data_IF_154479432531
#
_entry.id   IF_154479432531
#
_cell.length_a   1.000
_cell.length_b   1.000
_cell.length_c   1.000
_cell.angle_alpha   90.00
_cell.angle_beta   90.00
_cell.angle_gamma   90.00
#
_symmetry.space_group_name_H-M   'P 1'
#
loop_
_entity.id
_entity.type
_entity.pdbx_description
1 polymer ?
#
# COMPACT_ATOMS: atom_id res chain seq x y z
N UNK A 1 1.19 -15.49 -20.52
CA UNK A 1 0.79 -14.90 -18.93
C UNK A 1 -0.71 -14.65 -19.44
N UNK A 2 -1.74 -15.01 -18.69
CA UNK A 2 -2.93 -14.37 -18.91
C UNK A 2 -3.11 -13.96 -17.48
N UNK A 3 -3.51 -12.39 -17.41
CA UNK A 3 -3.81 -11.76 -16.39
C UNK A 3 -5.17 -11.35 -16.56
N UNK A 4 -6.38 -11.57 -15.68
CA UNK A 4 -7.75 -11.13 -15.33
C UNK A 4 -8.02 -9.78 -14.31
N UNK A 5 -7.98 -8.57 -14.72
CA UNK A 5 -8.16 -7.46 -13.91
C UNK A 5 -9.40 -7.48 -13.52
N UNK A 6 -10.11 -7.57 -12.20
CA UNK A 6 -11.65 -7.28 -11.61
C UNK A 6 -11.04 -6.04 -10.62
N UNK A 7 -12.04 -4.81 -11.59
CA UNK A 7 -12.33 -3.21 -11.58
C UNK A 7 -11.20 -3.02 -12.31
N UNK A 8 -11.40 -2.08 -13.39
CA UNK A 8 -10.57 -1.70 -14.56
C UNK A 8 -10.58 -0.20 -14.48
N UNK A 9 -10.64 0.48 -13.03
CA UNK A 9 -10.79 2.07 -12.41
C UNK A 9 -9.39 2.21 -12.95
N UNK A 10 -9.12 3.63 -11.89
CA UNK A 10 -7.42 4.07 -11.64
C UNK A 10 -6.58 3.36 -11.28
N UNK A 11 -6.69 2.41 -10.40
CA UNK A 11 -5.65 1.31 -9.70
C UNK A 11 -5.63 0.00 -11.16
N UNK A 12 -6.70 -0.46 -11.66
CA UNK A 12 -7.22 -1.08 -12.40
C UNK A 12 -6.10 -1.31 -13.88
N UNK A 13 -6.00 0.38 -14.35
CA UNK A 13 -5.34 0.80 -15.55
C UNK A 13 -4.00 0.93 -15.20
N UNK A 14 -3.57 0.98 -13.62
CA UNK A 14 -2.50 1.27 -13.67
C UNK A 14 -1.22 -0.52 -13.73
N UNK A 15 -2.19 -1.17 -13.24
CA UNK A 15 -1.60 -2.88 -13.15
C UNK A 15 -1.53 -3.37 -14.73
N UNK A 16 -2.52 -2.64 -14.97
CA UNK A 16 -2.19 -2.75 -16.83
C UNK A 16 -1.16 -2.77 -17.55
N UNK A 17 -0.86 -1.12 -17.35
CA UNK A 17 0.28 -0.50 -17.75
C UNK A 17 1.52 -1.06 -17.01
N UNK A 18 1.79 -1.73 -15.93
CA UNK A 18 2.64 -2.02 -15.02
C UNK A 18 3.12 -3.54 -15.76
N UNK A 19 1.99 -4.53 -15.81
CA UNK A 19 2.30 -5.22 -16.46
C UNK A 19 2.55 -5.85 -17.87
N UNK A 20 2.10 -4.55 -18.89
CA UNK A 20 2.26 -4.52 -19.90
C UNK A 20 4.21 -4.03 -20.46
N UNK A 21 4.13 -3.22 -19.44
CA UNK A 21 5.69 -3.06 -19.03
C UNK A 21 6.53 -4.19 -19.15
N UNK A 22 6.27 -4.71 -17.84
CA UNK A 22 6.65 -5.98 -17.29
C UNK A 22 6.81 -6.80 -18.46
N UNK A 23 6.02 -7.43 -18.96
CA UNK A 23 5.92 -8.55 -20.06
C UNK A 23 6.93 -8.11 -21.85
N UNK A 24 7.06 -6.63 -21.66
CA UNK A 24 8.05 -5.88 -22.70
C UNK A 24 9.21 -6.25 -22.43
N UNK A 25 9.54 -6.06 -21.17
CA UNK A 25 10.85 -5.95 -20.54
C UNK A 25 11.52 -7.55 -19.84
N UNK A 26 10.35 -8.17 -19.49
CA UNK A 26 11.04 -9.65 -19.29
C UNK A 26 10.53 -10.61 -20.66
N UNK A 27 10.46 -9.85 -22.02
CA UNK A 27 10.13 -11.01 -22.57
C UNK A 27 9.22 -12.06 -22.37
N UNK A 28 8.26 -11.47 -21.53
CA UNK A 28 7.42 -13.01 -21.63
C UNK A 28 5.81 -12.32 -22.08
N UNK A 29 5.24 -13.14 -23.03
CA UNK A 29 3.80 -12.72 -23.57
C UNK A 29 2.60 -12.47 -22.52
N UNK A 30 2.14 -11.20 -22.45
CA UNK A 30 1.44 -10.95 -21.68
C UNK A 30 -0.06 -10.74 -22.15
N UNK A 31 -1.56 -11.45 -21.82
CA UNK A 31 -2.45 -11.46 -21.98
C UNK A 31 -3.63 -10.64 -21.28
N UNK A 32 -4.17 -9.85 -21.42
CA UNK A 32 -4.90 -8.81 -20.51
C UNK A 32 -6.08 -8.92 -21.05
N UNK A 33 -7.68 -9.19 -19.57
CA UNK A 33 -9.05 -8.86 -19.72
C UNK A 33 -9.21 -8.57 -18.48
N UNK A 34 -10.41 -8.09 -18.74
CA UNK A 34 -10.98 -7.34 -17.35
C UNK A 34 -12.49 -7.89 -17.09
N UNK A 35 -12.86 -7.55 -16.04
CA UNK A 35 -14.39 -7.83 -15.53
C UNK A 35 -14.55 -5.89 -14.82
N UNK A 36 -15.65 -5.56 -14.97
CA UNK A 36 -15.57 -4.33 -14.66
C UNK A 36 -17.58 -3.93 -14.62
N UNK A 37 -17.89 -3.12 -13.81
CA UNK A 37 -19.38 -2.91 -13.67
C UNK A 37 -19.87 -1.65 -14.66
N UNK A 38 -19.15 -1.13 -14.77
CA UNK A 38 -19.00 -0.49 -16.44
C UNK A 38 -18.30 -0.64 -17.65
N UNK A 39 -18.93 -0.33 -18.83
CA UNK A 39 -18.16 -0.53 -20.29
C UNK A 39 -16.74 0.42 -19.76
N UNK A 40 -15.57 -0.32 -20.56
CA UNK A 40 -14.35 0.36 -20.44
C UNK A 40 -14.20 1.19 -22.02
N UNK A 41 -13.67 2.27 -22.30
CA UNK A 41 -12.76 2.69 -23.89
C UNK A 41 -11.12 1.82 -23.78
N UNK A 42 -11.51 0.78 -23.88
CA UNK A 42 -10.42 -0.11 -24.38
C UNK A 42 -10.04 -1.52 -25.20
N UNK A 43 -9.35 -2.10 -26.03
CA UNK A 43 -8.82 -2.75 -26.59
C UNK A 43 -8.67 -4.39 -25.98
N UNK A 44 -8.95 -3.99 -24.54
CA UNK A 44 -8.57 -5.45 -23.63
C UNK A 44 -10.24 -6.36 -23.84
N UNK A 45 -9.85 -7.70 -23.83
CA UNK A 45 -11.21 -8.53 -23.33
C UNK A 45 -12.11 -8.18 -22.34
N UNK A 46 -13.29 -7.69 -22.71
CA UNK A 46 -14.38 -7.57 -21.28
C UNK A 46 -15.16 -8.94 -20.97
N UNK A 47 -15.34 -8.99 -19.85
CA UNK A 47 -15.99 -10.00 -19.41
C UNK A 47 -17.10 -9.42 -18.44
N UNK A 48 -18.26 -10.00 -18.14
CA UNK A 48 -19.82 -9.55 -17.78
C UNK A 48 -19.45 -10.06 -16.27
N UNK A 49 -18.21 -10.92 -15.62
CA UNK A 49 -18.92 -12.04 -14.56
C UNK A 49 -17.49 -12.72 -14.18
N UNK A 50 -16.74 -12.45 -12.66
CA UNK A 50 -15.54 -13.10 -12.81
C UNK A 50 -15.96 -14.44 -12.56
N UNK A 51 -17.02 -15.53 -13.01
CA UNK A 51 -16.62 -16.72 -13.21
C UNK A 51 -16.85 -17.30 -14.14
N UNK A 52 -17.38 -16.53 -15.53
CA UNK A 52 -16.95 -16.90 -16.36
C UNK A 52 -15.88 -16.40 -17.04
N UNK A 53 -15.06 -15.27 -16.73
CA UNK A 53 -13.79 -14.99 -16.87
C UNK A 53 -12.83 -16.34 -16.06
N UNK A 54 -12.81 -16.66 -15.19
CA UNK A 54 -12.00 -17.33 -14.51
C UNK A 54 -12.40 -18.75 -15.44
N UNK A 55 -13.19 -18.97 -15.84
CA UNK A 55 -13.61 -20.45 -16.30
C UNK A 55 -13.19 -20.36 -17.81
N UNK A 56 -13.45 -19.81 -18.96
CA UNK A 56 -13.11 -19.54 -19.94
C UNK A 56 -12.01 -18.93 -20.22
N UNK A 57 -10.85 -17.40 -19.83
CA UNK A 57 -10.13 -16.92 -19.73
C UNK A 57 -8.89 -17.53 -18.97
N UNK A 58 -9.17 -18.61 -17.84
CA UNK A 58 -8.33 -19.58 -17.27
C UNK A 58 -6.91 -18.69 -17.02
N UNK A 59 -7.24 -17.41 -16.35
CA UNK A 59 -5.99 -16.55 -15.60
C UNK A 59 -4.89 -16.96 -14.78
N UNK A 60 -3.61 -16.85 -14.97
CA UNK A 60 -2.56 -16.89 -14.29
C UNK A 60 -2.51 -16.18 -12.82
N UNK A 61 -2.84 -15.03 -13.89
CA UNK A 61 -2.94 -13.85 -12.07
C UNK A 61 -4.55 -13.08 -12.11
N UNK A 62 -4.57 -13.10 -11.28
CA UNK A 62 -5.98 -12.01 -10.64
C UNK A 62 -5.65 -11.00 -10.18
N UNK A 63 -5.76 -9.61 -10.61
CA UNK A 63 -5.87 -8.27 -9.64
C UNK A 63 -7.04 -7.95 -9.46
N UNK A 64 -7.36 -7.92 -8.24
CA UNK A 64 -8.17 -7.64 -7.30
C UNK A 64 -8.40 -5.48 -7.14
N UNK A 65 -8.80 -4.57 -8.08
CA UNK A 65 -9.06 -3.61 -8.10
C UNK A 65 -10.25 -2.59 -7.96
N UNK A 66 -10.85 -3.28 -8.04
CA UNK A 66 -12.16 -2.80 -7.32
C UNK A 66 -12.06 -1.48 -6.42
N UNK A 67 -13.49 -0.76 -6.01
CA UNK A 67 -13.10 0.33 -5.06
C UNK A 67 -13.40 -0.85 -3.44
N UNK A 68 -12.14 0.01 -2.70
CA UNK A 68 -11.81 -0.84 -1.18
C UNK A 68 -12.85 -1.20 -0.85
N UNK A 69 -14.38 -0.88 -0.59
CA UNK A 69 -15.44 -1.74 -0.06
C UNK A 69 -16.09 -2.60 -0.20
N UNK A 70 -15.55 -2.75 -1.48
CA UNK A 70 -16.05 -4.05 -2.65
C UNK A 70 -14.86 -4.99 -2.37
N UNK A 71 -13.47 -5.18 -1.96
CA UNK A 71 -12.63 -6.16 -1.96
C UNK A 71 -13.50 -7.55 -1.74
N UNK A 72 -13.85 -7.87 -0.06
CA UNK A 72 -14.13 -8.78 0.40
C UNK A 72 -15.47 -9.52 -0.46
N UNK A 73 -16.13 -9.02 -0.93
CA UNK A 73 -17.43 -9.57 -1.70
C UNK A 73 -16.28 -10.11 -3.20
N UNK A 74 -15.19 -9.58 -3.57
CA UNK A 74 -14.76 -9.99 -4.76
C UNK A 74 -13.53 -11.60 -4.75
N UNK A 75 -12.93 -10.92 -3.53
CA UNK A 75 -12.45 -12.12 -3.10
C UNK A 75 -12.71 -13.00 -2.14
N UNK A 76 -14.03 -13.16 -1.89
CA UNK A 76 -15.01 -13.88 -2.18
C UNK A 76 -15.44 -15.04 -2.80
N UNK A 77 -15.09 -14.18 -4.16
CA UNK A 77 -16.07 -15.04 -5.53
C UNK A 77 -14.87 -15.59 -6.40
N UNK A 78 -13.47 -15.54 -5.68
CA UNK A 78 -12.34 -16.43 -5.90
C UNK A 78 -11.73 -17.89 -5.44
N UNK A 79 -12.83 -18.20 -4.57
CA UNK A 79 -13.28 -19.54 -4.08
C UNK A 79 -13.00 -20.79 -5.28
N UNK A 80 -12.16 -21.52 -4.76
CA UNK A 80 -11.35 -22.47 -6.12
C UNK A 80 -10.45 -21.92 -6.97
N UNK A 81 -10.04 -20.47 -6.97
CA UNK A 81 -9.08 -20.27 -7.83
C UNK A 81 -7.69 -20.95 -7.54
N UNK A 82 -6.51 -21.49 -8.60
CA UNK A 82 -5.37 -21.54 -7.90
C UNK A 82 -4.37 -21.31 -8.48
N UNK A 83 -4.54 -19.52 -8.83
CA UNK A 83 -3.30 -19.20 -9.67
C UNK A 83 -3.34 -17.94 -8.66
N UNK A 84 -1.97 -16.92 -9.08
CA UNK A 84 -1.78 -16.26 -8.03
C UNK A 84 -2.74 -14.40 -7.97
N UNK A 85 -2.95 -14.29 -6.65
CA UNK A 85 -3.78 -13.30 -6.33
C UNK A 85 -2.89 -11.98 -5.87
N UNK A 86 -3.29 -10.83 -6.39
CA UNK A 86 -2.87 -9.59 -6.39
C UNK A 86 -3.99 -8.78 -5.90
N UNK A 87 -4.36 -8.38 -5.05
CA UNK A 87 -5.24 -7.33 -4.75
C UNK A 87 -4.58 -6.14 -3.33
N UNK A 88 -5.47 -4.69 -4.28
CA UNK A 88 -5.28 -3.44 -3.53
C UNK A 88 -5.37 -3.33 -2.47
N UNK A 89 -4.69 -2.67 -1.88
CA UNK A 89 -5.24 -2.06 -0.14
C UNK A 89 -6.44 -1.17 -0.01
N UNK A 90 -6.78 -1.22 1.35
CA UNK A 90 -6.90 -2.36 2.13
C UNK A 90 -7.28 -3.87 1.44
N UNK A 91 -7.19 -4.99 2.41
CA UNK A 91 -7.33 -6.39 2.09
C UNK A 91 -9.40 -6.06 2.25
N UNK A 92 -9.88 -5.55 3.24
CA UNK A 92 -10.76 -5.28 3.30
C UNK A 92 -11.48 -3.79 3.91
N UNK A 93 -12.91 -3.61 4.14
CA UNK A 93 -13.62 -2.93 5.25
C UNK A 93 -13.29 -3.89 6.54
N UNK A 94 -13.79 -2.70 7.82
CA UNK A 94 -13.53 -2.91 8.88
C UNK A 94 -14.75 -3.88 9.01
N UNK A 95 -16.08 -3.85 8.52
CA UNK A 95 -17.48 -5.07 8.84
C UNK A 95 -17.04 -5.90 8.31
N UNK A 96 -16.11 -6.11 8.03
CA UNK A 96 -16.26 -7.36 6.43
C UNK A 96 -15.16 -8.59 7.18
N UNK A 97 -16.20 -10.30 6.73
CA UNK A 97 -15.25 -11.19 7.50
C UNK A 97 -14.27 -11.73 7.03
N UNK A 98 -13.06 -11.63 7.45
CA UNK A 98 -11.82 -11.89 7.18
C UNK A 98 -11.81 -13.76 7.28
N UNK A 99 -12.49 -14.34 7.97
CA UNK A 99 -12.35 -15.42 7.76
C UNK A 99 -12.95 -16.47 6.10
N UNK A 100 -14.67 -15.62 5.93
CA UNK A 100 -14.54 -15.67 4.44
C UNK A 100 -13.33 -15.88 3.80
N UNK A 101 -12.98 -14.11 3.75
CA UNK A 101 -11.68 -14.15 2.84
C UNK A 101 -10.84 -14.90 2.54
N UNK A 102 -10.09 -15.64 3.90
CA UNK A 102 -8.94 -16.54 4.16
C UNK A 102 -9.87 -17.47 3.57
N UNK A 103 -10.98 -18.38 4.01
CA UNK A 103 -11.26 -19.34 3.03
C UNK A 103 -11.55 -19.65 1.81
N UNK A 104 -11.93 -18.31 1.31
CA UNK A 104 -12.44 -17.87 -0.37
C UNK A 104 -10.82 -18.01 -0.93
N UNK A 105 -9.98 -17.55 -0.37
CA UNK A 105 -8.46 -17.52 -0.86
C UNK A 105 -7.35 -19.35 -0.77
N UNK A 106 -7.89 -20.06 0.13
CA UNK A 106 -7.56 -21.09 0.47
C UNK A 106 -6.95 -21.86 -0.74
N UNK A 107 -7.47 -21.95 -1.62
CA UNK A 107 -6.56 -22.53 -2.56
C UNK A 107 -5.84 -21.77 -3.80
N UNK A 108 -5.76 -20.85 -3.57
CA UNK A 108 -4.54 -19.40 -4.07
C UNK A 108 -3.60 -20.22 -3.95
N UNK A 109 -2.64 -20.45 -5.26
CA UNK A 109 -1.09 -20.61 -5.01
C UNK A 109 -0.03 -19.61 -4.79
N UNK A 110 -0.43 -18.66 -4.36
CA UNK A 110 -0.21 -16.99 -4.02
C UNK A 110 -0.77 -15.79 -4.14
N UNK A 111 -0.37 -14.94 -2.82
CA UNK A 111 -1.03 -13.81 -2.74
C UNK A 111 -0.33 -12.82 -2.15
N UNK A 112 -0.22 -11.61 -2.87
CA UNK A 112 0.16 -10.31 -2.61
C UNK A 112 -0.81 -8.80 -2.37
N UNK A 113 -0.78 -8.22 -1.22
CA UNK A 113 -1.71 -7.05 -0.90
C UNK A 113 -0.71 -6.39 -1.34
N UNK A 114 -1.18 -5.07 -2.28
CA UNK A 114 -0.09 -4.14 -3.25
C UNK A 114 0.11 -2.84 -1.88
N UNK A 115 1.34 -3.04 -1.47
CA UNK A 115 1.95 -2.44 -0.35
C UNK A 115 3.36 -1.85 -1.17
N UNK A 116 3.25 -0.82 -2.21
CA UNK A 116 4.01 -0.88 -2.76
C UNK A 116 5.84 0.13 -2.76
N UNK A 117 5.38 0.18 -1.17
CA UNK A 117 6.35 1.07 -0.78
C UNK A 117 7.42 0.16 -0.14
N UNK A 118 7.48 -0.99 -0.35
CA UNK A 118 8.14 -2.06 -0.11
C UNK A 118 8.87 -2.38 -1.53
N UNK A 119 8.73 -1.97 -2.55
CA UNK A 119 9.53 -1.81 -3.45
C UNK A 119 10.20 -1.13 -4.27
N UNK A 120 10.03 0.18 -3.27
CA UNK A 120 10.95 1.60 -3.25
C UNK A 120 12.63 0.80 -2.83
N UNK A 121 13.38 1.23 -4.38
CA UNK A 121 14.66 0.95 -3.59
C UNK A 121 15.40 1.47 -2.51
N UNK A 122 14.82 2.68 -1.86
CA UNK A 122 15.30 3.44 -0.74
C UNK A 122 14.50 2.60 0.77
N UNK A 123 13.25 1.48 0.16
CA UNK A 123 13.18 0.68 1.55
C UNK A 123 13.35 0.36 1.73
N UNK A 124 14.26 -0.81 0.57
CA UNK A 124 15.14 -2.31 0.29
C UNK A 124 16.26 -1.87 0.85
N UNK A 125 17.04 -0.78 0.12
CA UNK A 125 18.09 -0.28 0.74
C UNK A 125 18.39 -0.33 2.45
N UNK A 126 17.65 0.30 2.88
CA UNK A 126 17.39 0.45 4.55
C UNK A 126 16.94 -0.55 5.19
N UNK A 127 15.79 -1.79 4.78
CA UNK A 127 15.99 -3.08 5.09
C UNK A 127 17.36 -4.02 4.83
N UNK A 128 18.05 -4.08 3.90
CA UNK A 128 18.98 -4.75 3.65
C UNK A 128 20.45 -4.20 4.78
N UNK A 129 20.40 -2.69 4.67
CA UNK A 129 21.19 -2.41 6.17
C UNK A 129 20.36 -2.91 7.47
N UNK A 130 19.56 -2.98 7.75
CA UNK A 130 19.12 -3.23 9.04
C UNK A 130 19.46 -4.62 9.52
N UNK A 131 19.17 -5.56 8.36
CA UNK A 131 19.17 -7.08 8.56
C UNK A 131 20.90 -7.41 8.41
N UNK A 132 21.36 -6.63 7.47
CA UNK A 132 23.11 -7.09 7.40
C UNK A 132 24.15 -6.39 8.64
N UNK A 133 23.94 -5.43 9.47
CA UNK A 133 24.18 -4.83 10.68
C UNK A 133 23.68 -5.75 11.66
N UNK A 134 22.27 -6.21 11.93
CA UNK A 134 21.50 -6.78 12.97
C UNK A 134 21.03 -5.54 13.87
N UNK A 135 20.79 -4.43 13.37
CA UNK A 135 20.56 -3.10 14.09
C UNK A 135 19.32 -3.65 15.01
N UNK A 136 18.94 -3.07 15.77
CA UNK A 136 17.94 -3.11 16.90
C UNK A 136 17.01 -1.94 16.72
N UNK A 137 15.71 -2.14 16.67
CA UNK A 137 14.33 -0.71 16.77
C UNK A 137 14.70 -0.09 18.29
N UNK A 138 14.88 0.80 18.49
CA UNK A 138 14.88 1.84 19.68
C UNK A 138 13.24 2.38 19.70
N UNK A 139 13.29 3.16 18.53
CA UNK A 139 11.92 4.05 18.10
C UNK A 139 11.45 4.09 16.75
N UNK A 140 10.43 4.40 16.37
CA UNK A 140 9.70 4.73 15.19
C UNK A 140 9.07 5.48 15.76
N UNK A 141 9.02 6.45 14.09
CA UNK A 141 8.01 7.54 14.14
C UNK A 141 7.60 7.53 12.30
N UNK A 142 6.21 7.54 12.30
CA UNK A 142 5.60 8.17 10.91
C UNK A 142 4.94 9.48 10.74
N UNK A 143 4.96 9.99 9.28
CA UNK A 143 3.85 11.00 9.25
C UNK A 143 3.24 10.75 7.90
N UNK A 144 2.46 10.21 7.39
CA UNK A 144 1.38 9.98 5.95
C UNK A 144 0.36 10.76 5.88
N UNK A 145 0.58 12.07 5.18
CA UNK A 145 -0.62 12.74 4.59
C UNK A 145 -0.70 12.76 3.37
N UNK A 146 -1.96 12.98 2.99
CA UNK A 146 -2.28 13.24 1.50
C UNK A 146 -2.93 14.86 1.64
N UNK A 147 -3.46 14.99 0.72
CA UNK A 147 -3.99 16.32 0.93
C UNK A 147 -5.06 15.73 -0.48
N UNK A 148 -6.45 15.01 -0.03
CA UNK A 148 -7.66 14.78 -0.55
C UNK A 148 -8.92 15.47 0.05
N UNK A 149 -9.11 16.94 0.53
CA UNK A 149 -10.26 17.76 0.51
C UNK A 149 -10.95 18.11 -0.68
N UNK A 150 -11.89 17.09 -1.04
CA UNK A 150 -12.75 17.30 -2.10
C UNK A 150 -12.88 15.70 -2.70
N UNK A 151 -12.17 14.98 -2.26
CA UNK A 151 -12.53 13.87 -2.61
C UNK A 151 -13.48 12.72 -3.42
N UNK A 152 -13.74 12.69 -4.78
CA UNK A 152 -15.10 11.87 -5.32
C UNK A 152 -15.26 10.57 -5.16
N UNK A 153 -14.48 10.01 -4.57
CA UNK A 153 -13.87 8.95 -4.42
C UNK A 153 -14.56 7.98 -3.29
N UNK A 154 -15.58 6.95 -3.00
CA UNK A 154 -15.49 6.59 -1.69
C UNK A 154 -14.58 6.03 -0.95
N UNK A 155 -14.56 6.07 0.34
CA UNK A 155 -13.23 5.36 1.14
C UNK A 155 -13.69 4.80 2.07
N UNK A 156 -12.79 3.73 2.73
CA UNK A 156 -13.04 2.88 4.12
C UNK A 156 -12.11 3.88 5.17
N UNK A 157 -12.02 5.25 4.51
CA UNK A 157 -11.24 6.03 5.63
C UNK A 157 -9.77 6.01 5.34
N UNK A 158 -9.13 6.67 6.43
CA UNK A 158 -7.77 6.97 6.81
C UNK A 158 -6.56 5.89 6.99
N UNK A 159 -7.45 5.20 7.59
CA UNK A 159 -6.72 3.48 8.09
C UNK A 159 -6.53 2.58 6.53
N UNK A 160 -6.49 2.91 5.59
CA UNK A 160 -6.34 1.94 4.62
C UNK A 160 -5.31 3.03 3.73
N UNK A 161 -4.61 4.26 4.49
CA UNK A 161 -3.61 5.08 4.24
C UNK A 161 -2.61 4.60 5.52
N UNK A 162 -2.74 4.92 6.54
CA UNK A 162 -2.40 4.19 7.44
C UNK A 162 -1.62 2.89 7.49
N UNK A 163 -1.91 1.95 6.51
CA UNK A 163 -1.39 0.84 5.88
C UNK A 163 -0.01 0.54 5.78
N UNK A 164 0.29 1.54 4.96
CA UNK A 164 1.68 1.55 4.07
C UNK A 164 2.66 1.67 5.32
N UNK A 165 2.43 2.79 5.84
CA UNK A 165 3.44 2.83 7.25
C UNK A 165 3.50 1.99 8.22
N UNK A 166 2.33 1.56 8.80
CA UNK A 166 2.32 0.38 9.29
C UNK A 166 2.79 -1.17 9.33
N UNK A 167 2.85 -1.18 7.86
CA UNK A 167 3.28 -2.46 6.84
C UNK A 167 4.80 -2.32 7.15
N UNK A 168 5.54 -0.76 6.66
CA UNK A 168 6.54 -0.51 6.61
C UNK A 168 7.50 -1.13 7.58
N UNK A 169 7.03 -0.28 8.80
CA UNK A 169 7.58 -0.75 9.94
C UNK A 169 8.16 -2.27 10.78
N UNK A 170 7.03 -3.07 10.25
CA UNK A 170 7.05 -3.80 10.89
C UNK A 170 7.83 -4.88 9.32
N UNK A 171 7.90 -4.47 8.28
CA UNK A 171 9.03 -5.03 7.40
C UNK A 171 10.12 -4.52 7.35
N UNK A 172 10.46 -3.23 7.81
CA UNK A 172 11.64 -3.39 7.81
C UNK A 172 12.37 -3.59 9.24
N UNK A 173 11.46 -3.63 10.00
CA UNK A 173 12.66 -4.08 11.43
C UNK A 173 11.49 -5.49 11.79
N UNK A 174 11.63 -6.82 11.35
CA UNK A 174 11.04 -7.95 11.26
C UNK A 174 11.54 -8.70 12.64
N UNK A 175 12.71 -8.62 12.68
CA UNK A 175 13.15 -8.89 14.42
C UNK A 175 12.61 -8.34 15.56
N UNK A 176 12.02 -6.92 15.73
CA UNK A 176 11.29 -6.23 16.53
C UNK A 176 10.10 -7.22 17.28
N UNK A 177 9.61 -7.75 16.71
CA UNK A 177 8.31 -8.02 16.86
C UNK A 177 7.27 -7.70 16.61
N UNK A 178 5.66 -7.82 17.38
CA UNK A 178 4.36 -7.71 16.90
C UNK A 178 4.32 -6.03 16.80
N UNK A 179 3.71 -5.78 16.05
CA UNK A 179 3.14 -4.33 16.53
C UNK A 179 1.56 -4.09 17.63
N UNK A 180 1.43 -3.92 18.30
CA UNK A 180 0.67 -3.43 19.14
C UNK A 180 0.35 -2.15 19.74
N UNK A 181 -1.32 -1.69 19.62
CA UNK A 181 -1.77 -0.45 19.65
C UNK A 181 -2.02 -0.17 20.94
N UNK A 182 -1.24 0.75 21.64
CA UNK A 182 -1.47 1.67 23.08
C UNK A 182 -2.64 2.92 22.87
N UNK A 183 -2.81 3.85 21.88
CA UNK A 183 -3.76 4.77 21.41
C UNK A 183 -3.75 5.07 20.21
N UNK A 184 -5.37 5.98 20.05
CA UNK A 184 -5.76 6.16 18.58
C UNK A 184 -6.52 7.25 18.91
N UNK A 185 -6.41 8.73 18.50
CA UNK A 185 -7.28 10.05 18.20
C UNK A 185 -7.48 9.60 16.75
N UNK A 186 -8.68 9.77 17.00
CA UNK A 186 -9.13 10.16 15.18
C UNK A 186 -9.86 11.42 14.86
N UNK A 187 -10.39 11.94 13.81
CA UNK A 187 -10.92 13.19 12.94
C UNK A 187 -12.03 12.49 12.14
N UNK A 188 -12.91 12.82 12.31
CA UNK A 188 -14.36 12.78 11.21
C UNK A 188 -14.31 14.23 10.92
N UNK A 189 -14.88 13.95 9.51
CA UNK A 189 -14.74 15.62 8.70
C UNK A 189 -15.78 15.07 7.17
N UNK A 190 -16.28 16.12 6.68
CA UNK A 190 -17.08 16.03 5.49
C UNK A 190 -15.65 16.06 4.23
N UNK A 191 -14.68 15.89 4.42
CA UNK A 191 -13.39 16.10 3.53
C UNK A 191 -13.56 15.64 2.24
N UNK A 192 -14.55 14.31 2.08
CA UNK A 192 -14.73 13.47 0.83
C UNK A 192 -16.56 13.17 0.73
N UNK A 193 -16.75 12.64 -0.47
CA UNK A 193 -18.31 12.09 -0.53
C UNK A 193 -18.38 11.22 0.59
N UNK A 194 -17.76 10.41 1.19
CA UNK A 194 -18.00 9.62 2.49
C UNK A 194 -18.44 10.23 3.58
N UNK A 195 -18.06 11.61 3.44
CA UNK A 195 -18.86 12.65 4.72
C UNK A 195 -17.92 12.18 5.81
N UNK A 196 -18.47 12.32 7.19
CA UNK A 196 -18.16 11.69 8.49
C UNK A 196 -18.76 10.51 9.19
N UNK A 197 -19.21 9.68 7.83
CA UNK A 197 -18.91 7.96 8.45
C UNK A 197 -17.36 7.32 8.32
N UNK A 198 -16.32 8.41 8.42
CA UNK A 198 -14.97 7.77 8.02
C UNK A 198 -14.02 8.32 8.57
N UNK A 199 -13.17 7.80 9.21
CA UNK A 199 -12.10 9.05 9.92
C UNK A 199 -11.07 9.70 8.64
N UNK A 200 -10.82 10.78 8.58
CA UNK A 200 -10.19 11.46 7.40
C UNK A 200 -8.51 11.57 8.34
N UNK A 201 -8.27 11.39 9.54
CA UNK A 201 -7.14 11.65 10.06
C UNK A 201 -7.26 10.99 11.38
N UNK A 202 -6.05 10.11 11.79
CA UNK A 202 -5.43 9.91 12.61
C UNK A 202 -4.38 10.23 13.61
N UNK A 203 -3.92 10.31 14.69
CA UNK A 203 -2.82 9.73 15.60
C UNK A 203 -2.63 8.45 16.12
N UNK A 204 -1.97 7.86 16.57
CA UNK A 204 -1.47 6.70 17.07
C UNK A 204 -0.15 6.75 17.81
N UNK A 205 -0.72 5.84 19.01
CA UNK A 205 0.53 5.42 19.41
C UNK A 205 0.86 4.02 19.76
N UNK A 206 2.07 3.07 19.61
CA UNK A 206 2.00 1.92 19.39
C UNK A 206 3.52 1.17 20.45
N UNK A 207 3.22 -0.17 19.98
CA UNK A 207 4.94 -0.88 19.96
C UNK A 207 5.33 -1.76 19.18
N UNK A 208 6.26 -1.79 18.05
CA UNK A 208 6.94 -3.11 17.73
C UNK A 208 7.57 -3.47 18.60
N UNK A 209 7.24 -4.30 18.98
CA UNK A 209 7.53 -5.56 20.04
C UNK A 209 7.99 -4.08 21.39
N UNK A 210 8.92 -4.16 21.55
CA UNK A 210 9.43 -3.24 23.03
C UNK A 210 9.98 -1.52 22.71
N UNK A 211 10.00 -0.96 20.96
CA UNK A 211 10.26 0.08 20.77
C UNK A 211 8.67 0.69 20.47
N UNK A 212 8.56 2.03 21.26
CA UNK A 212 7.57 2.59 20.78
C UNK A 212 7.54 3.43 19.84
N UNK A 213 6.69 3.53 19.32
CA UNK A 213 5.91 4.04 17.48
C UNK A 213 4.83 5.39 17.99
N UNK A 214 4.93 6.18 17.38
CA UNK A 214 4.27 7.51 17.17
C UNK A 214 3.80 7.26 15.56
N UNK A 215 3.05 7.77 15.58
CA UNK A 215 2.26 8.03 13.80
C UNK A 215 0.93 8.90 13.51
N UNK A 216 1.14 9.52 12.24
CA UNK A 216 0.43 10.48 12.02
C UNK A 216 -0.11 9.59 10.49
N UNK A 217 -1.68 10.08 10.51
CA UNK A 217 -2.21 9.58 8.88
C UNK A 217 -3.19 10.84 8.91
N UNK A 218 -3.63 10.86 7.02
CA UNK A 218 -4.28 12.10 7.18
C UNK A 218 -4.80 12.15 6.19
N UNK A 219 -6.19 12.16 5.59
CA UNK A 219 -6.74 12.75 3.97
C UNK A 219 -6.98 14.05 3.64
N UNK A 220 -6.76 14.71 4.83
CA UNK A 220 -7.14 16.29 4.95
C UNK A 220 -5.68 17.00 5.32
N UNK A 221 -4.42 16.02 5.21
CA UNK A 221 -3.22 16.70 5.54
C UNK A 221 -3.09 18.36 4.02
N UNK A 222 -2.32 19.32 4.91
CA UNK A 222 -1.74 19.98 3.67
C UNK A 222 -1.21 20.33 2.85
N UNK A 223 -0.08 19.22 2.26
CA UNK A 223 0.07 18.88 1.99
C UNK A 223 0.43 17.72 1.12
N UNK A 224 0.73 16.57 0.58
CA UNK A 224 1.27 15.49 0.46
C UNK A 224 2.93 15.50 1.51
N UNK A 225 3.14 14.30 1.89
CA UNK A 225 4.24 14.11 3.31
C UNK A 225 3.99 12.55 3.72
N UNK A 226 5.40 12.53 3.48
CA UNK A 226 5.08 10.52 3.77
C UNK A 226 7.08 10.38 3.94
N UNK A 227 6.83 10.21 5.63
CA UNK A 227 8.05 9.92 6.04
C UNK A 227 7.98 8.83 7.12
N UNK A 228 9.14 8.35 6.88
CA UNK A 228 9.26 7.26 8.60
C UNK A 228 10.43 7.42 8.82
N UNK A 229 10.61 7.61 10.22
CA UNK A 229 11.87 7.72 11.05
C UNK A 229 11.96 6.61 11.84
N UNK A 230 13.23 5.97 11.90
CA UNK A 230 13.67 5.08 12.80
C UNK A 230 15.21 5.44 13.78
N UNK A 231 15.08 4.95 14.30
CA UNK A 231 15.81 5.16 15.95
C UNK A 231 16.27 3.43 16.19
N UNK A 232 17.78 3.36 15.66
CA UNK A 232 18.19 1.84 15.78
C UNK A 232 19.40 2.10 16.77
N UNK A 233 19.94 0.74 17.09
CA UNK A 233 21.17 1.05 17.85
C UNK A 233 21.97 -0.51 16.78
N UNK A 234 23.00 -0.11 17.25
CA UNK A 234 23.77 -1.64 16.98
C UNK A 234 24.27 -2.50 17.88
N UNK A 235 25.24 -3.22 17.35
CA UNK A 235 26.08 -4.37 18.48
C UNK A 235 26.67 -3.67 19.62
N UNK A 236 27.52 -2.04 19.20
CA UNK A 236 27.75 -0.88 19.77
C UNK A 236 27.23 -0.43 21.03
N UNK A 237 25.55 -0.49 20.83
CA UNK A 237 25.23 0.19 20.94
C UNK A 237 24.96 2.10 21.38
N UNK A 238 25.80 2.04 19.47
CA UNK A 238 26.04 2.97 19.02
C UNK A 238 24.46 3.44 18.38
N UNK A 239 23.98 4.68 18.27
CA UNK A 239 22.50 4.95 18.20
C UNK A 239 22.46 5.72 16.62
N UNK A 240 22.22 5.07 15.84
CA UNK A 240 21.64 5.06 14.43
C UNK A 240 20.60 5.67 14.18
N UNK A 241 20.35 6.48 13.17
CA UNK A 241 18.67 7.38 12.49
C UNK A 241 19.16 6.87 11.25
N UNK A 242 17.60 6.15 10.97
CA UNK A 242 17.19 6.77 9.31
C UNK A 242 16.33 7.50 9.22
N UNK A 243 15.80 8.35 8.17
CA UNK A 243 14.68 8.74 7.52
C UNK A 243 14.39 8.18 6.43
N UNK A 244 13.25 7.52 5.40
CA UNK A 244 12.70 7.51 4.64
C UNK A 244 11.76 8.65 4.10
N UNK A 245 12.12 9.28 3.32
CA UNK A 245 10.88 10.33 2.59
C UNK A 245 10.47 9.42 1.40
N UNK A 246 8.88 9.49 0.91
CA UNK A 246 8.59 8.68 -0.07
C UNK A 246 7.53 10.31 -1.07
N UNK A 247 7.99 9.86 -2.36
CA UNK A 247 6.78 10.62 -3.25
C UNK A 247 7.11 12.29 -3.04
N UNK A 248 8.38 12.29 -3.08
CA UNK A 248 9.16 13.66 -2.77
C UNK A 248 9.85 14.41 -3.91
N UNK A 249 9.99 15.31 -4.56
CA UNK A 249 9.22 16.01 -4.57
C UNK A 249 7.82 15.63 -5.81
N UNK A 250 7.76 14.60 -6.47
CA UNK A 250 7.15 13.70 -7.45
C UNK A 250 7.13 12.12 -6.89
N UNK A 251 5.54 11.95 -7.65
CA UNK A 251 5.33 10.42 -7.14
C UNK A 251 6.96 9.67 -7.58
N UNK A 252 6.55 8.19 -6.86
CA UNK A 252 7.77 7.42 -6.92
C UNK A 252 9.60 8.04 -6.63
N UNK A 253 9.55 9.30 -6.32
CA UNK A 253 11.26 9.91 -6.00
C UNK A 253 10.86 9.28 -4.68
N UNK A 254 12.06 8.84 -4.28
CA UNK A 254 12.13 8.64 -2.92
C UNK A 254 13.24 8.56 -2.53
N UNK A 255 13.66 9.62 -1.03
CA UNK A 255 14.72 9.55 -0.05
C UNK A 255 14.89 8.23 1.34
N UNK A 256 15.91 7.88 1.18
CA UNK A 256 17.26 7.50 2.24
C UNK A 256 17.90 8.42 3.29
N UNK A 257 18.17 8.41 4.21
CA UNK A 257 18.98 9.40 4.66
C UNK A 257 19.36 8.06 6.16
N UNK A 258 20.41 7.88 6.25
CA UNK A 258 21.09 6.75 7.41
C UNK A 258 22.35 7.53 7.81
N UNK A 259 22.42 7.82 9.15
CA UNK A 259 23.30 8.72 10.39
C UNK A 259 23.50 8.38 11.54
N UNK A 260 24.54 8.41 12.12
CA UNK A 260 24.79 8.99 13.59
C UNK A 260 25.32 10.02 13.92
N UNK A 261 25.90 10.21 15.52
CA UNK A 261 26.41 11.52 16.01
C UNK A 261 27.65 10.62 16.51
N UNK A 262 28.30 11.49 16.63
CA UNK A 262 29.91 11.19 16.90
C UNK A 262 30.01 12.11 18.35
N UNK A 263 30.90 11.43 19.11
CA UNK A 263 30.86 11.83 20.90
C UNK A 263 31.03 13.41 20.70
N UNK A 264 30.79 14.58 19.88
CA UNK A 264 31.05 15.66 19.50
C UNK A 264 29.54 16.41 19.19
N UNK A 265 28.66 15.79 18.70
CA UNK A 265 27.56 15.88 18.41
C UNK A 265 27.32 15.89 16.75
N UNK A 266 28.51 15.58 16.21
CA UNK A 266 28.69 15.85 14.91
C UNK A 266 27.87 14.85 13.96
N UNK A 267 27.17 15.57 13.10
CA UNK A 267 26.46 14.47 12.06
C UNK A 267 27.64 13.67 11.16
N UNK A 268 27.52 12.05 11.09
CA UNK A 268 28.30 11.32 9.84
C UNK A 268 27.55 10.75 9.32
N UNK A 269 27.35 10.99 8.02
CA UNK A 269 26.34 10.07 7.08
C UNK A 269 26.97 8.75 6.65
N UNK A 270 25.84 7.92 7.17
CA UNK A 270 26.29 6.56 6.91
C UNK A 270 25.97 5.84 5.73
N UNK A 271 24.68 6.84 4.87
CA UNK A 271 24.50 6.17 3.31
C UNK A 271 22.95 7.49 3.48
N UNK A 272 22.98 7.56 1.97
CA UNK A 272 22.42 8.76 1.54
C UNK A 272 22.43 8.96 0.16
N UNK A 273 20.39 8.40 -0.55
CA UNK A 273 20.18 7.92 -1.53
C UNK A 273 19.12 8.24 -1.59
N UNK A 274 18.71 9.04 -3.11
CA UNK A 274 17.45 9.36 -3.54
C UNK A 274 17.37 8.71 -4.58
N UNK A 275 16.22 8.11 -4.75
CA UNK A 275 15.86 7.41 -6.08
C UNK A 275 14.41 7.96 -6.92
N UNK A 276 14.89 7.56 -7.74
CA UNK A 276 13.35 8.47 -8.89
C UNK A 276 13.37 7.37 -10.40
N UNK A 277 12.06 7.30 -10.85
CA UNK A 277 11.83 6.37 -12.41
C UNK A 277 12.66 6.62 -13.07
N UNK A 278 14.03 5.46 -13.09
CA UNK A 278 14.89 5.89 -14.27
C UNK A 278 14.49 5.57 -16.18
N UNK A 279 13.06 5.76 -15.64
CA UNK A 279 12.56 5.29 -17.50
C UNK A 279 11.29 6.27 -17.61
N UNK A 280 11.26 7.30 -18.76
CA UNK A 280 9.79 7.98 -19.06
C UNK A 280 8.88 7.01 -19.35
N UNK A 281 7.83 7.76 -18.64
CA UNK A 281 6.82 6.45 -18.85
C UNK A 281 5.99 5.95 -17.79
N UNK A 282 7.40 5.65 -16.35
CA UNK A 282 7.11 4.56 -15.45
C UNK A 282 7.29 5.71 -14.57
N UNK A 283 6.60 7.04 -14.40
CA UNK A 283 6.13 8.26 -13.51
C UNK A 283 4.71 7.84 -12.46
N UNK A 284 4.85 7.42 -11.67
CA UNK A 284 3.50 6.69 -10.48
C UNK A 284 3.52 5.35 -10.47
N UNK A 285 4.19 4.53 -12.11
CA UNK A 285 4.81 3.00 -11.67
C UNK A 285 5.65 2.45 -11.48
N UNK A 286 6.57 2.66 -11.37
CA UNK A 286 7.80 2.43 -10.75
C UNK A 286 8.03 1.26 -9.72
N UNK A 287 7.54 1.67 -8.33
CA UNK A 287 7.21 0.68 -7.33
C UNK A 287 6.26 -0.40 -7.48
N UNK A 288 4.79 0.06 -8.36
CA UNK A 288 3.75 -1.08 -8.70
C UNK A 288 5.13 -1.81 -9.87
N UNK A 289 5.39 -1.69 -10.85
CA UNK A 289 5.65 -2.27 -11.62
C UNK A 289 7.20 -3.43 -11.41
N UNK A 290 7.63 -3.13 -9.94
CA UNK A 290 8.09 -4.47 -9.45
C UNK A 290 7.58 -5.39 -8.67
N UNK A 291 6.39 -4.98 -7.86
CA UNK A 291 5.95 -5.89 -7.44
C UNK A 291 5.02 -6.45 -8.74
N UNK A 292 4.75 -6.36 -9.94
CA UNK A 292 4.19 -6.79 -10.96
C UNK A 292 5.21 -7.89 -11.53
N UNK A 293 6.38 -7.20 -11.60
CA UNK A 293 7.88 -8.29 -12.31
C UNK A 293 8.12 -9.51 -11.16
N UNK A 294 7.74 -8.89 -9.92
CA UNK A 294 8.33 -10.37 -8.69
C UNK A 294 6.63 -11.24 -8.91
N UNK A 295 5.80 -11.02 -9.62
CA UNK A 295 4.63 -11.85 -9.35
C UNK A 295 4.72 -12.70 -10.68
N UNK A 296 5.20 -12.01 -11.62
CA UNK A 296 5.57 -12.81 -12.99
C UNK A 296 6.19 -13.64 -12.83
N UNK A 297 7.76 -13.20 -12.29
CA UNK A 297 8.41 -14.06 -11.94
C UNK A 297 8.07 -15.62 -11.09
N UNK A 298 7.38 -15.29 -10.26
CA UNK A 298 7.11 -16.42 -9.21
C UNK A 298 6.37 -17.20 -10.19
N UNK A 299 5.34 -16.62 -10.95
CA UNK A 299 4.24 -17.31 -11.20
C UNK A 299 5.07 -18.27 -12.69
N UNK A 300 5.99 -17.36 -13.32
CA UNK A 300 6.57 -17.97 -14.41
C UNK A 300 7.68 -19.22 -14.11
N UNK A 301 8.40 -19.02 -12.88
CA UNK A 301 9.26 -19.95 -12.79
C UNK A 301 9.64 -20.14 -11.24
N UNK A 302 8.18 -19.91 -10.65
CA UNK A 302 8.34 -20.00 -8.96
C UNK A 302 9.37 -19.73 -8.21
N UNK A 303 9.91 -18.78 -8.77
CA UNK A 303 11.14 -17.96 -8.23
C UNK A 303 10.95 -17.24 -6.99
N UNK A 304 11.46 -17.37 -5.74
CA UNK A 304 11.16 -16.57 -4.44
C UNK A 304 11.10 -15.48 -4.66
N UNK A 305 10.95 -14.24 -4.38
CA UNK A 305 10.83 -12.87 -4.50
C UNK A 305 12.16 -12.82 -3.39
N UNK A 306 13.22 -11.90 -3.64
CA UNK A 306 14.20 -11.80 -2.56
C UNK A 306 13.87 -11.13 -1.57
N UNK A 307 12.80 -10.66 -1.24
CA UNK A 307 11.54 -9.96 -0.59
C UNK A 307 10.55 -10.73 -0.47
N UNK A 308 9.48 -11.08 0.87
CA UNK A 308 8.24 -11.45 0.60
C UNK A 308 7.79 -10.30 0.41
N UNK A 309 6.28 -11.09 -0.03
CA UNK A 309 5.33 -10.51 -0.46
C UNK A 309 4.59 -10.06 0.71
N UNK A 310 3.54 -8.95 0.96
CA UNK A 310 2.50 -8.91 1.27
C UNK A 310 1.64 -10.14 1.21
N UNK A 311 1.96 -11.27 1.72
CA UNK A 311 1.26 -12.37 1.67
C UNK A 311 -0.17 -12.39 2.12
N UNK A 312 -1.06 -13.34 1.81
CA UNK A 312 -2.19 -13.46 3.09
C UNK A 312 -2.43 -13.24 4.66
N UNK A 313 -1.50 -13.87 4.91
CA UNK A 313 -1.40 -13.84 6.39
C UNK A 313 -1.19 -12.40 7.34
N UNK A 314 0.24 -11.66 6.45
CA UNK A 314 0.44 -10.46 6.72
C UNK A 314 -0.57 -9.73 6.33
N UNK A 315 -1.54 -9.65 5.09
CA UNK A 315 -2.72 -8.67 4.93
C UNK A 315 -3.67 -9.47 5.81
N UNK A 316 -4.05 -10.19 6.54
CA UNK A 316 -4.68 -10.75 7.40
C UNK A 316 -5.03 -9.82 8.75
N UNK A 317 -3.37 -9.99 8.83
CA UNK A 317 -2.58 -9.18 10.07
C UNK A 317 -2.93 -7.93 10.54
N UNK A 318 -2.85 -7.24 9.00
CA UNK A 318 -2.72 -5.42 8.88
C UNK A 318 -4.35 -5.28 9.01
N UNK A 319 -5.03 -5.98 8.27
CA UNK A 319 -6.64 -5.61 8.32
C UNK A 319 -6.90 -5.96 9.63
N UNK A 320 -6.77 -6.56 10.78
CA UNK A 320 -7.03 -6.90 11.74
C UNK A 320 -6.40 -5.60 12.74
N UNK A 321 -5.44 -5.14 11.98
CA UNK A 321 -5.18 -3.85 13.01
C UNK A 321 -5.61 -2.56 12.39
N UNK A 322 -5.46 -2.59 11.38
CA UNK A 322 -6.58 -1.05 10.64
C UNK A 322 -8.28 -1.19 11.87
N UNK A 323 -8.88 -2.79 11.79
CA UNK A 323 -10.00 -2.87 12.21
C UNK A 323 -9.88 -2.26 14.01
N UNK A 324 -8.68 -2.60 14.34
CA UNK A 324 -8.65 -2.16 15.94
C UNK A 324 -8.51 -0.88 15.91
N UNK A 325 -7.87 -0.03 14.96
CA UNK A 325 -7.41 1.18 15.19
C UNK A 325 -8.85 1.60 15.14
N UNK A 326 -9.86 1.55 13.60
CA UNK A 326 -10.77 2.08 13.81
C UNK A 326 -11.72 1.89 14.98
N UNK A 327 -11.86 0.59 15.85
CA UNK A 327 -12.98 0.69 17.04
C UNK A 327 -12.43 1.02 18.38
N UNK A 328 -10.98 1.89 18.17
CA UNK A 328 -10.64 2.43 19.25
C UNK A 328 -9.81 3.95 19.62
N UNK A 329 -10.49 4.14 17.81
CA UNK A 329 -10.41 5.64 17.61
C UNK A 329 -11.15 6.32 18.87
N UNK A 330 -10.67 7.22 19.76
CA UNK A 330 -11.26 8.51 20.06
C UNK A 330 -11.70 9.42 19.14
N UNK A 331 -12.76 10.34 19.26
CA UNK A 331 -13.04 10.97 18.03
C UNK A 331 -13.77 12.28 18.67
N UNK A 332 -13.27 13.28 18.33
CA UNK A 332 -13.91 14.40 18.98
C UNK A 332 -15.40 14.88 17.70
N UNK A 333 -16.10 15.92 17.93
CA UNK A 333 -16.98 16.44 17.00
C UNK A 333 -16.79 16.51 15.73
N UNK A 334 -17.57 15.71 14.48
CA UNK A 334 -17.01 15.93 13.53
C UNK A 334 -16.59 17.71 12.95
N UNK A 335 -15.23 17.40 12.25
CA UNK A 335 -14.79 18.68 11.94
C UNK A 335 -15.42 18.88 10.15
N UNK A 336 -15.71 20.58 9.58
CA UNK A 336 -16.57 20.79 8.18
C UNK A 336 -15.39 21.74 7.47
N UNK A 337 -15.24 21.05 6.54
CA UNK A 337 -14.38 21.53 5.61
C UNK A 337 -14.85 22.65 4.16
N UNK A 338 -16.80 22.04 4.01
CA UNK A 338 -17.34 22.24 3.09
C UNK A 338 -18.62 22.59 3.74
N UNK A 339 -18.91 24.15 4.15
CA UNK A 339 -20.21 24.86 4.39
C UNK A 339 -20.88 24.68 3.08
N UNK A 340 -21.44 23.92 2.84
CA UNK A 340 -22.37 23.59 1.26
C UNK A 340 -21.82 24.31 0.19
N UNK A 341 -20.38 24.19 -0.10
CA UNK A 341 -19.87 24.78 -0.93
C UNK A 341 -19.60 23.69 -1.73
N UNK A 342 -19.87 23.62 -3.38
CA UNK A 342 -19.76 22.46 -4.43
C UNK A 342 -17.75 22.06 -4.48
N UNK A 343 -17.83 20.91 -4.34
CA UNK A 343 -16.38 20.34 -4.21
C UNK A 343 -15.96 20.38 -5.48
N UNK A 344 -15.16 20.57 -5.69
CA UNK A 344 -14.04 20.73 -6.94
C UNK A 344 -13.06 19.57 -6.75
N UNK A 345 -12.48 18.98 -8.26
CA UNK A 345 -11.41 18.03 -7.56
C UNK A 345 -10.23 18.77 -7.65
N UNK A 346 -8.97 18.12 -7.31
CA UNK A 346 -7.73 18.61 -7.27
C UNK A 346 -7.24 18.22 -8.43
N UNK A 347 -6.09 18.92 -8.64
CA UNK A 347 -5.23 19.15 -10.04
C UNK A 347 -4.96 17.37 -10.24
N UNK A 348 -3.94 16.82 -8.77
CA UNK A 348 -3.94 15.34 -8.80
C UNK A 348 -5.20 13.90 -9.16
N UNK A 349 -6.81 14.68 -8.85
CA UNK A 349 -7.53 14.25 -9.30
C UNK A 349 -8.24 13.96 -10.08
N UNK A 350 -8.27 15.15 -11.14
CA UNK A 350 -8.14 15.49 -12.61
C UNK A 350 -7.29 14.62 -13.44
N UNK A 351 -6.57 14.21 -13.33
CA UNK A 351 -5.86 13.29 -14.21
C UNK A 351 -5.99 12.00 -13.97
N UNK A 352 -7.37 11.78 -13.18
CA UNK A 352 -7.78 10.52 -13.00
C UNK A 352 -8.83 10.19 -13.92
N UNK A 353 -9.90 11.55 -14.36
CA UNK A 353 -10.90 11.30 -15.23
C UNK A 353 -10.32 11.50 -17.20
N UNK A 354 -9.01 12.20 -17.03
CA UNK A 354 -8.89 11.93 -18.36
C UNK A 354 -8.29 10.48 -18.46
N UNK A 355 -8.16 9.48 -17.77
CA UNK A 355 -7.81 8.20 -18.00
C UNK A 355 -9.12 7.52 -17.90
N UNK A 356 -10.10 7.73 -17.31
CA UNK A 356 -11.76 6.98 -17.20
C UNK A 356 -11.95 6.63 -18.57
#
# INVERSE_FOLDING_TARGET
MKILIIGLGYAGQRFQRAFEHVGTCSGIAVSIAYVDCRPKRTTLRPFERIDGALRDFRPDIVVVSVNDINHAAVLEQLAGYRGFVVCEKPLASPPDDLAKIQAGLATAEGFALNLVERYSDASRVLRDWVARHEWKLVRASFHWGKDRINDHRPTCGVTSEAIHALDLLSWLCPAAGPLSLAGVLGVRSDFSISGDAVLDTLQLTATLGDAPVAGYASFANVVRQRTVDLSLVDREEQLIHARLTFDTPRWDHDHLRIWMRDTDGTELVLHEVTVAPCQPGLETLHKLSRLCLRVVEWVAHRQPPDQPFADLETALGLQRLLNALEARALTPPPARYNHGTTRALLAEDSDLESLG
#
